data_IF_995699398945
#
_entry.id   IF_995699398945
#
_cell.length_a   1.000
_cell.length_b   1.000
_cell.length_c   1.000
_cell.angle_alpha   90.00
_cell.angle_beta   90.00
_cell.angle_gamma   90.00
#
_symmetry.space_group_name_H-M   'P 1'
#
loop_
_entity.id
_entity.type
_entity.pdbx_description
1 polymer ?
#
# COMPACT_ATOMS: atom_id res chain seq x y z
N UNK A 1 6.33 -14.74 30.15
CA UNK A 1 5.87 -13.70 28.62
C UNK A 1 4.41 -14.03 28.31
N UNK A 2 3.66 -13.29 28.46
CA UNK A 2 1.74 -13.48 28.66
C UNK A 2 1.60 -14.41 26.98
N UNK A 3 2.38 -13.93 26.18
CA UNK A 3 1.45 -13.97 24.70
C UNK A 3 2.40 -15.92 24.49
N UNK A 4 3.53 -15.86 25.24
CA UNK A 4 3.93 -17.56 25.11
C UNK A 4 3.11 -18.55 25.31
N UNK A 5 2.57 -18.48 26.85
CA UNK A 5 1.49 -18.93 27.80
C UNK A 5 0.09 -19.15 27.23
N UNK A 6 -0.14 -18.05 26.65
CA UNK A 6 -1.87 -18.53 25.88
C UNK A 6 -1.33 -18.54 24.48
N UNK A 7 -0.13 -18.61 23.79
CA UNK A 7 -0.29 -19.56 22.51
C UNK A 7 0.11 -21.09 23.07
N UNK A 8 0.44 -21.29 24.17
CA UNK A 8 1.01 -22.45 24.79
C UNK A 8 -0.21 -23.11 24.61
N UNK A 9 -1.48 -22.98 25.24
CA UNK A 9 -2.96 -23.23 26.03
C UNK A 9 -3.55 -23.66 24.83
N UNK A 10 -3.22 -23.15 23.37
CA UNK A 10 -3.63 -23.24 22.38
C UNK A 10 -3.23 -24.09 21.39
N UNK A 11 -2.18 -24.83 21.63
CA UNK A 11 -1.39 -25.43 21.04
C UNK A 11 0.04 -24.96 20.12
N UNK A 12 -0.46 -23.83 19.83
CA UNK A 12 1.21 -23.17 19.33
C UNK A 12 2.13 -22.81 20.00
N UNK A 13 3.27 -22.92 18.81
CA UNK A 13 4.43 -22.91 19.61
C UNK A 13 5.41 -21.91 18.86
N UNK A 14 5.50 -20.85 19.64
CA UNK A 14 6.78 -19.52 19.24
C UNK A 14 7.74 -19.69 18.97
N UNK A 15 8.01 -19.57 17.40
CA UNK A 15 9.52 -20.03 16.85
C UNK A 15 10.38 -18.57 17.40
N UNK A 16 10.99 -18.59 17.55
CA UNK A 16 12.10 -17.40 18.28
C UNK A 16 12.78 -16.76 17.49
N UNK A 17 13.25 -17.94 16.70
CA UNK A 17 14.39 -17.50 15.20
C UNK A 17 13.37 -16.77 13.99
N UNK A 18 12.09 -16.70 14.45
CA UNK A 18 11.39 -15.77 13.07
C UNK A 18 11.40 -15.12 13.56
N UNK A 19 10.63 -14.84 15.24
CA UNK A 19 10.46 -13.75 15.28
C UNK A 19 11.38 -11.96 15.23
N UNK A 20 11.02 -11.10 14.89
CA UNK A 20 11.55 -9.42 14.86
C UNK A 20 11.24 -8.76 15.49
N UNK A 21 12.10 -8.15 16.32
CA UNK A 21 11.78 -6.49 17.15
C UNK A 21 12.06 -5.37 16.26
N UNK A 22 11.03 -4.66 16.05
CA UNK A 22 10.83 -3.17 15.85
C UNK A 22 10.83 -2.50 16.77
N UNK A 23 11.60 -1.72 16.55
CA UNK A 23 11.46 -0.63 18.02
C UNK A 23 11.78 0.42 17.68
N UNK A 24 11.22 1.57 17.76
CA UNK A 24 10.95 3.24 17.80
C UNK A 24 12.23 3.86 18.61
N UNK A 25 13.26 3.10 19.06
CA UNK A 25 13.99 3.36 20.09
C UNK A 25 15.34 2.58 20.09
N UNK A 26 16.17 3.28 20.94
CA UNK A 26 17.72 2.44 21.34
C UNK A 26 17.38 1.17 21.76
N UNK A 27 17.42 0.25 21.17
CA UNK A 27 16.97 -0.96 22.02
C UNK A 27 18.12 -1.56 21.28
N UNK A 28 18.93 -2.41 22.01
CA UNK A 28 20.52 -3.09 21.34
C UNK A 28 19.81 -4.29 21.13
N UNK A 29 19.41 -4.90 22.11
CA UNK A 29 19.02 -6.43 22.20
C UNK A 29 17.79 -6.80 22.69
N UNK A 30 17.64 -8.22 22.83
CA UNK A 30 15.92 -8.59 23.28
C UNK A 30 16.16 -10.23 23.45
N UNK A 31 15.86 -10.56 24.54
CA UNK A 31 16.02 -12.13 24.92
C UNK A 31 14.82 -12.27 25.18
N UNK A 32 14.27 -14.05 24.48
CA UNK A 32 13.70 -14.34 24.95
C UNK A 32 13.75 -16.12 25.30
N UNK A 33 13.92 -16.20 26.32
CA UNK A 33 14.13 -17.70 26.70
C UNK A 33 15.64 -18.34 26.50
N UNK A 34 16.23 -16.83 26.92
CA UNK A 34 17.72 -17.31 26.76
C UNK A 34 18.28 -16.73 25.11
N UNK A 35 17.58 -17.20 24.22
CA UNK A 35 17.77 -16.49 23.20
C UNK A 35 17.55 -15.39 22.72
N UNK A 36 18.57 -14.69 21.98
CA UNK A 36 18.42 -13.23 21.37
C UNK A 36 17.87 -13.34 20.21
N UNK A 37 16.86 -12.11 20.40
CA UNK A 37 15.71 -11.45 19.34
C UNK A 37 16.15 -10.66 18.43
N UNK A 38 16.30 -10.87 16.92
CA UNK A 38 16.72 -10.04 15.95
C UNK A 38 15.85 -8.57 15.89
N UNK A 39 16.98 -7.35 16.04
CA UNK A 39 16.27 -6.46 15.73
C UNK A 39 16.26 -5.60 14.41
N UNK A 40 15.56 -5.29 13.69
CA UNK A 40 15.31 -5.08 12.62
C UNK A 40 14.68 -3.50 12.76
N UNK A 41 15.37 -2.54 11.13
CA UNK A 41 14.81 -1.50 11.12
C UNK A 41 13.49 -1.25 10.67
N UNK A 42 13.10 -1.67 9.13
CA UNK A 42 12.13 -2.89 8.67
C UNK A 42 11.78 -3.72 8.55
N UNK A 43 10.72 -4.02 8.57
CA UNK A 43 10.25 -5.43 8.33
C UNK A 43 8.51 -5.23 7.24
N UNK A 44 8.78 -6.25 6.80
CA UNK A 44 7.24 -6.30 5.73
C UNK A 44 6.61 -7.66 6.75
N UNK A 45 5.27 -7.08 6.80
CA UNK A 45 3.94 -7.25 7.37
C UNK A 45 2.68 -7.46 6.34
N UNK A 46 2.29 -8.55 6.09
CA UNK A 46 1.51 -8.97 5.20
C UNK A 46 1.16 -7.97 3.80
N UNK A 47 2.48 -8.16 3.03
CA UNK A 47 2.51 -7.37 2.17
C UNK A 47 3.41 -5.97 2.28
N UNK A 48 2.97 -5.64 3.45
CA UNK A 48 3.29 -4.05 4.01
C UNK A 48 4.52 -3.35 4.66
N UNK A 49 5.13 -3.09 3.72
CA UNK A 49 6.38 -2.48 4.57
C UNK A 49 6.06 -1.55 5.40
N UNK A 50 7.08 -1.91 7.28
CA UNK A 50 6.42 -1.41 8.43
C UNK A 50 7.92 -0.71 8.63
N UNK A 51 8.16 0.38 8.62
CA UNK A 51 9.85 0.85 9.32
C UNK A 51 9.13 1.66 10.93
N UNK A 52 10.57 1.05 11.75
CA UNK A 52 11.02 1.89 12.79
C UNK A 52 10.33 3.32 12.86
N UNK A 53 10.70 3.93 12.18
CA UNK A 53 10.41 5.38 12.15
C UNK A 53 9.05 6.34 12.09
N UNK A 54 8.18 4.95 11.16
CA UNK A 54 6.79 5.12 11.08
C UNK A 54 6.79 5.96 9.73
N UNK A 55 7.93 6.26 8.64
CA UNK A 55 8.03 6.75 7.57
C UNK A 55 7.35 5.81 6.64
N UNK A 56 5.42 5.67 6.50
CA UNK A 56 5.33 5.19 4.72
C UNK A 56 5.59 6.07 3.38
N UNK A 57 6.49 6.75 3.17
CA UNK A 57 6.80 7.36 1.91
C UNK A 57 7.42 6.20 0.76
N UNK A 58 7.98 5.50 1.52
CA UNK A 58 8.93 4.68 0.22
C UNK A 58 7.77 3.28 0.04
N UNK A 59 6.76 2.87 1.14
CA UNK A 59 5.48 2.12 0.58
C UNK A 59 4.63 2.49 0.00
N UNK A 60 4.23 3.91 0.13
CA UNK A 60 3.61 4.59 -0.98
C UNK A 60 4.14 4.27 -2.66
N UNK A 61 5.61 5.19 -2.59
CA UNK A 61 5.83 4.99 -3.88
C UNK A 61 6.04 3.94 -4.32
N UNK A 62 6.61 2.32 -3.51
CA UNK A 62 5.90 1.52 -4.10
C UNK A 62 4.91 1.00 -4.68
N UNK A 63 3.82 1.06 -4.06
CA UNK A 63 2.38 0.91 -4.56
C UNK A 63 1.73 1.64 -5.54
N UNK A 64 2.01 3.15 -5.76
CA UNK A 64 2.23 4.15 -6.71
C UNK A 64 2.71 3.18 -8.10
N UNK A 65 3.90 2.42 -7.96
CA UNK A 65 4.75 1.69 -8.94
C UNK A 65 4.03 0.72 -9.16
N UNK A 66 3.20 -0.01 -8.60
CA UNK A 66 2.38 -1.13 -9.06
C UNK A 66 1.23 -0.82 -9.23
N UNK A 67 0.61 0.43 -8.73
CA UNK A 67 -0.85 0.87 -9.28
C UNK A 67 -0.20 1.14 -11.15
N UNK A 68 0.79 1.64 -11.28
CA UNK A 68 1.44 2.13 -12.76
C UNK A 68 0.88 1.11 -13.78
N UNK A 69 2.06 -0.28 -12.98
CA UNK A 69 2.46 -1.30 -13.51
C UNK A 69 0.71 -2.28 -14.23
N UNK A 70 -0.24 -2.10 -12.81
CA UNK A 70 -1.69 -2.45 -13.22
C UNK A 70 -2.07 -1.74 -13.98
N UNK A 71 -2.41 -0.30 -14.28
CA UNK A 71 -3.16 0.41 -15.03
C UNK A 71 -2.49 0.06 -16.37
N UNK A 72 -1.15 -0.05 -16.86
CA UNK A 72 -0.27 -0.26 -17.95
C UNK A 72 -1.02 -1.83 -18.36
N UNK A 73 -1.01 -2.65 -17.78
CA UNK A 73 -1.41 -4.11 -18.05
C UNK A 73 -3.00 -3.99 -18.75
N UNK A 74 -3.90 -2.97 -17.79
CA UNK A 74 -5.29 -2.86 -18.40
C UNK A 74 -5.23 -2.20 -19.65
N UNK A 75 -4.61 -1.46 -20.19
CA UNK A 75 -4.48 -0.63 -21.40
C UNK A 75 -5.47 -1.09 -22.81
N UNK A 76 -4.95 -2.32 -22.87
CA UNK A 76 -5.81 -3.05 -23.57
C UNK A 76 -7.38 -3.18 -23.28
N UNK A 77 -7.88 -3.44 -22.51
CA UNK A 77 -8.87 -3.23 -22.07
C UNK A 77 -9.65 -1.56 -21.97
N UNK A 78 -8.57 -0.62 -21.75
CA UNK A 78 -8.98 0.57 -21.80
C UNK A 78 -9.21 1.05 -23.31
N UNK A 79 -8.99 0.49 -23.99
CA UNK A 79 -8.60 0.70 -25.76
C UNK A 79 -10.49 -0.07 -26.44
N UNK A 80 -10.68 -1.21 -25.74
CA UNK A 80 -11.92 -2.12 -26.63
C UNK A 80 -12.73 -1.17 -26.18
N UNK A 81 -14.14 -1.01 -27.69
CA UNK A 81 -14.75 -0.76 -27.51
C UNK A 81 -16.26 -1.50 -27.09
N UNK A 82 -15.69 -2.52 -26.85
CA UNK A 82 -16.91 -3.70 -26.39
C UNK A 82 -17.04 -3.56 -24.90
N UNK A 83 -16.42 -3.10 -24.12
CA UNK A 83 -16.42 -2.50 -22.61
C UNK A 83 -16.98 -1.69 -22.59
N UNK A 84 -18.09 -1.21 -21.61
CA UNK A 84 -18.70 -0.26 -21.73
C UNK A 84 -17.87 0.66 -20.50
N UNK A 85 -18.33 2.27 -20.45
CA UNK A 85 -17.46 2.86 -19.89
C UNK A 85 -17.63 2.55 -17.98
N UNK A 86 -18.88 2.07 -17.63
CA UNK A 86 -19.02 2.10 -16.09
C UNK A 86 -18.12 0.43 -15.90
N UNK A 87 -18.02 -0.46 -16.00
CA UNK A 87 -17.54 -1.20 -16.09
C UNK A 87 -16.11 -1.01 -16.16
N UNK A 88 -15.63 -0.21 -16.80
CA UNK A 88 -13.95 0.44 -16.93
C UNK A 88 -13.50 1.20 -15.49
N UNK A 89 -14.68 1.93 -15.20
CA UNK A 89 -14.67 2.56 -14.32
C UNK A 89 -14.54 1.85 -13.22
N UNK A 90 -15.17 0.77 -13.00
CA UNK A 90 -15.26 -0.01 -11.75
C UNK A 90 -14.10 -0.72 -11.52
N UNK A 91 -13.12 -1.63 -12.98
CA UNK A 91 -12.24 -2.37 -12.72
C UNK A 91 -10.60 -1.46 -12.18
N UNK A 92 -11.06 -0.26 -12.79
CA UNK A 92 -10.05 0.85 -12.11
C UNK A 92 -9.90 0.61 -10.98
N UNK A 93 -11.12 1.38 -10.20
CA UNK A 93 -11.35 1.41 -8.45
C UNK A 93 -11.05 0.31 -8.03
N UNK A 94 -11.37 -1.15 -8.79
CA UNK A 94 -11.26 -2.49 -7.86
C UNK A 94 -9.76 -3.06 -8.13
N UNK A 95 -8.80 -2.55 -9.30
CA UNK A 95 -7.54 -3.49 -9.34
C UNK A 95 -6.88 -2.33 -9.35
N UNK A 96 -6.76 -0.96 -9.97
CA UNK A 96 -5.56 -0.02 -9.63
C UNK A 96 -5.88 0.70 -7.89
N UNK A 97 -6.86 1.51 -8.07
CA UNK A 97 -6.82 1.84 -6.25
C UNK A 97 -7.08 0.97 -5.41
N UNK A 98 -7.33 -0.31 -5.15
CA UNK A 98 -7.38 -1.10 -4.22
C UNK A 98 -5.63 -1.41 -4.32
N UNK A 99 -4.86 -1.45 -5.31
CA UNK A 99 -3.57 -1.78 -4.88
C UNK A 99 -3.01 -0.92 -4.59
N UNK A 100 -3.08 0.42 -5.15
CA UNK A 100 -2.38 1.81 -4.62
C UNK A 100 -2.66 1.82 -3.20
N UNK A 101 -4.03 1.90 -2.29
CA UNK A 101 -4.64 2.35 -1.16
C UNK A 101 -4.06 1.07 0.28
N UNK A 102 -3.17 0.07 -0.47
CA UNK A 102 -2.99 -0.99 0.28
C UNK A 102 -2.66 -0.74 1.21
N UNK A 103 -2.81 -1.49 2.85
CA UNK A 103 -1.91 -0.91 3.48
C UNK A 103 -1.65 0.55 4.13
N UNK A 104 -2.51 1.64 3.40
CA UNK A 104 -2.36 2.42 3.42
C UNK A 104 -3.08 3.29 4.96
N UNK A 105 -4.32 2.33 5.19
CA UNK A 105 -5.61 2.98 5.89
C UNK A 105 -5.37 2.97 7.05
N UNK A 106 -4.28 2.28 7.91
CA UNK A 106 -4.00 2.62 9.04
C UNK A 106 -2.86 3.41 9.78
N UNK A 107 -2.14 4.24 8.09
CA UNK A 107 -1.64 4.80 8.86
C UNK A 107 -1.41 6.49 8.69
N UNK A 108 -0.79 7.44 9.49
CA UNK A 108 -0.51 8.56 8.67
C UNK A 108 0.05 9.44 7.97
N UNK A 109 -0.59 9.63 6.85
CA UNK A 109 0.04 10.57 5.66
C UNK A 109 0.47 11.61 5.78
N UNK A 110 1.73 12.24 5.32
CA UNK A 110 2.32 13.68 5.52
C UNK A 110 1.09 14.01 3.77
N UNK A 111 0.81 15.60 4.04
CA UNK A 111 0.11 16.10 3.37
C UNK A 111 0.99 15.68 1.65
N UNK A 112 2.45 15.91 1.46
CA UNK A 112 2.91 15.46 0.53
C UNK A 112 2.77 13.87 -0.18
N UNK A 113 2.47 12.97 0.06
CA UNK A 113 2.23 11.93 -0.45
C UNK A 113 0.63 11.78 -0.69
N UNK A 114 -0.12 12.41 0.00
CA UNK A 114 -1.59 12.71 -0.16
C UNK A 114 -1.40 13.24 -1.95
N UNK A 115 -0.83 14.75 -1.83
CA UNK A 115 -0.35 14.87 -3.22
C UNK A 115 0.18 14.15 -4.24
N UNK A 116 0.88 12.95 -3.98
CA UNK A 116 1.15 11.82 -4.75
C UNK A 116 0.46 10.73 -5.02
N UNK A 117 -0.41 10.50 -4.01
CA UNK A 117 -1.66 9.58 -4.93
C UNK A 117 -2.80 10.21 -5.93
N UNK A 118 -2.85 11.61 -5.43
CA UNK A 118 -3.70 12.72 -6.32
C UNK A 118 -3.42 13.27 -7.78
N UNK A 119 -2.20 13.18 -7.94
CA UNK A 119 -1.26 13.10 -8.69
C UNK A 119 -1.04 11.97 -10.02
N UNK A 120 -1.11 11.01 -9.08
CA UNK A 120 -1.18 9.68 -9.69
C UNK A 120 -2.88 9.09 -10.42
N UNK A 121 -3.61 9.60 -9.49
CA UNK A 121 -5.16 9.15 -9.70
C UNK A 121 -5.27 10.28 -11.06
N UNK A 122 -4.90 11.02 -10.92
CA UNK A 122 -5.55 12.13 -12.12
C UNK A 122 -5.04 11.52 -13.44
N UNK A 123 -3.52 11.38 -13.40
CA UNK A 123 -2.98 10.38 -14.40
C UNK A 123 -3.16 9.21 -14.98
N UNK A 124 -3.91 8.54 -14.24
CA UNK A 124 -4.64 7.09 -14.11
C UNK A 124 -5.87 7.33 -15.33
N UNK A 125 -6.94 8.81 -14.48
CA UNK A 125 -7.82 8.96 -15.15
C UNK A 125 -8.31 9.40 -16.27
N UNK A 126 -6.68 10.11 -16.52
CA UNK A 126 -6.02 11.05 -18.08
C UNK A 126 -6.45 9.64 -18.62
N UNK A 127 -5.46 8.87 -18.91
CA UNK A 127 -4.87 7.92 -19.56
C UNK A 127 -6.33 7.04 -19.61
N UNK A 128 -6.82 6.48 -18.82
CA UNK A 128 -8.74 5.85 -19.05
C UNK A 128 -9.18 6.77 -19.60
N UNK A 129 -9.65 7.98 -19.78
CA UNK A 129 -10.70 8.58 -20.85
C UNK A 129 -9.80 9.11 -21.77
N UNK A 130 -8.51 8.71 -22.40
CA UNK A 130 -7.76 9.41 -23.38
C UNK A 130 -7.56 11.01 -23.69
N UNK A 131 -7.69 11.80 -22.09
CA UNK A 131 -7.84 13.13 -21.82
C UNK A 131 -6.13 13.35 -22.39
N UNK A 132 -5.63 14.49 -22.99
CA UNK A 132 -4.46 15.07 -22.80
C UNK A 132 -4.06 16.01 -21.72
N UNK A 133 -2.61 15.80 -21.54
CA UNK A 133 -1.80 16.20 -20.25
C UNK A 133 -2.32 18.23 -20.53
N UNK A 134 -2.48 18.26 -21.31
CA UNK A 134 -2.84 19.92 -21.57
C UNK A 134 -4.31 20.61 -20.95
N UNK A 135 -5.40 19.31 -20.76
CA UNK A 135 -6.69 19.43 -20.54
C UNK A 135 -6.46 20.06 -19.19
N UNK A 136 -7.79 21.19 -18.81
CA UNK A 136 -7.66 21.60 -17.55
C UNK A 136 -8.17 20.17 -16.32
N UNK A 137 -8.20 20.49 -15.21
CA UNK A 137 -8.17 19.78 -14.25
C UNK A 137 -9.87 19.84 -14.11
N UNK A 138 -10.40 20.97 -14.25
CA UNK A 138 -11.53 21.20 -14.55
C UNK A 138 -13.01 20.18 -15.03
N UNK A 139 -12.30 20.16 -16.41
CA UNK A 139 -13.07 18.87 -17.10
C UNK A 139 -12.89 17.71 -16.68
N UNK A 140 -12.29 16.72 -15.24
CA UNK A 140 -12.51 15.54 -15.07
C UNK A 140 -13.17 15.84 -13.22
N UNK A 141 -13.57 16.84 -12.99
CA UNK A 141 -13.81 17.27 -11.47
C UNK A 141 -15.70 16.13 -11.62
N UNK A 142 -15.77 16.12 -12.92
CA UNK A 142 -17.46 15.76 -12.34
C UNK A 142 -17.29 13.47 -11.83
N UNK A 143 -15.81 13.08 -11.88
CA UNK A 143 -15.80 11.94 -11.46
C UNK A 143 -15.60 11.33 -10.15
N UNK A 144 -15.10 12.90 -9.33
CA UNK A 144 -14.82 12.79 -8.25
C UNK A 144 -15.95 12.94 -7.06
N UNK A 145 -17.44 13.05 -7.38
CA UNK A 145 -18.56 13.41 -6.33
C UNK A 145 -19.48 12.22 -6.30
N UNK A 146 -18.88 10.82 -6.73
CA UNK A 146 -19.56 9.53 -5.90
C UNK A 146 -19.11 8.89 -5.18
#
# INVERSE_FOLDING_TARGET
>A
MKVKEESEKVGLKLNIQKMKILASGPITSWEIDGETVETVSDFIFLGSKITADGDCSHEIKRHLLLGRKVTTNLNSIFKSRDVTLPTKVCLVKAMVFLAVMYGCESRTMKKAEHQRIDAFELWCWRRFLRVPCTARRSALGFLWKE
#
